data_IF_142427379724
#
_entry.id   IF_142427379724
#
_cell.length_a   1.000
_cell.length_b   1.000
_cell.length_c   1.000
_cell.angle_alpha   90.00
_cell.angle_beta   90.00
_cell.angle_gamma   90.00
#
_symmetry.space_group_name_H-M   'P 1'
#
loop_
_entity.id
_entity.type
_entity.pdbx_description
1 polymer ?
#
# COMPACT_ATOMS: atom_id res chain seq x y z
N UNK A 1 12.82 24.91 64.41
CA UNK A 1 12.21 23.96 62.92
C UNK A 1 13.81 23.20 62.57
N UNK A 2 13.67 21.55 63.09
CA UNK A 2 12.96 20.30 62.03
C UNK A 2 12.73 20.15 60.38
N UNK A 3 13.51 19.96 59.66
CA UNK A 3 13.42 19.46 59.02
C UNK A 3 14.61 18.60 58.04
N UNK A 4 14.94 17.46 58.33
CA UNK A 4 14.92 15.95 57.49
C UNK A 4 15.74 16.22 56.07
N UNK A 5 17.37 15.22 56.91
CA UNK A 5 17.66 14.51 55.38
C UNK A 5 16.53 13.17 55.22
N UNK A 6 16.30 13.10 54.18
CA UNK A 6 16.10 11.29 54.00
C UNK A 6 17.00 10.98 52.44
N UNK A 7 17.87 11.13 52.03
CA UNK A 7 18.61 10.06 51.40
C UNK A 7 17.77 8.79 50.88
N UNK A 8 17.41 8.69 49.39
CA UNK A 8 16.39 7.64 49.29
C UNK A 8 17.69 6.87 48.27
N UNK A 9 18.22 5.46 49.34
CA UNK A 9 19.43 4.61 48.65
C UNK A 9 18.33 3.64 47.33
N UNK A 10 18.43 3.63 46.55
CA UNK A 10 17.91 2.74 45.38
C UNK A 10 19.18 1.42 45.52
N UNK A 11 17.89 0.58 46.63
CA UNK A 11 18.49 -0.69 46.92
C UNK A 11 18.08 -1.79 45.69
N UNK A 12 18.80 -2.68 45.63
CA UNK A 12 18.84 -3.06 44.29
C UNK A 12 17.54 -3.87 44.24
N UNK A 13 17.01 -4.59 43.48
CA UNK A 13 16.02 -5.65 43.53
C UNK A 13 16.82 -6.74 42.15
N UNK A 14 18.29 -7.08 42.68
CA UNK A 14 17.76 -8.65 42.14
C UNK A 14 17.76 -9.32 42.17
N UNK A 15 16.10 -9.68 41.21
CA UNK A 15 15.53 -10.60 41.14
C UNK A 15 15.82 -10.78 39.90
N UNK A 16 17.15 -11.84 39.53
CA UNK A 16 16.65 -13.12 38.51
C UNK A 16 15.66 -13.82 38.57
N UNK A 17 14.97 -13.00 38.15
CA UNK A 17 13.90 -14.19 36.74
C UNK A 17 14.58 -14.58 35.95
N UNK A 18 14.72 -14.94 35.27
CA UNK A 18 15.02 -15.74 33.82
C UNK A 18 13.90 -15.31 32.91
N UNK A 19 14.24 -13.44 32.84
CA UNK A 19 13.11 -13.57 31.60
C UNK A 19 14.05 -13.73 30.11
N UNK A 20 13.17 -15.14 29.92
CA UNK A 20 13.09 -15.32 28.66
C UNK A 20 12.44 -14.59 27.95
N UNK A 21 12.47 -13.15 27.70
CA UNK A 21 11.92 -12.05 27.22
C UNK A 21 12.52 -12.00 25.60
N UNK A 22 12.58 -12.58 24.62
CA UNK A 22 13.13 -12.56 23.77
C UNK A 22 13.07 -10.75 23.18
N UNK A 23 14.20 -10.28 23.94
CA UNK A 23 14.44 -8.99 23.88
C UNK A 23 14.76 -8.47 22.14
N UNK A 24 13.81 -7.77 21.76
CA UNK A 24 13.81 -7.13 20.43
C UNK A 24 15.32 -6.18 20.68
N UNK A 25 16.12 -6.75 19.88
CA UNK A 25 17.40 -5.78 19.52
C UNK A 25 17.14 -4.41 18.09
N UNK A 26 17.43 -3.61 18.54
CA UNK A 26 17.46 -2.58 17.71
C UNK A 26 18.55 -2.94 16.23
N UNK A 27 17.85 -3.21 14.88
CA UNK A 27 18.88 -3.11 14.13
C UNK A 27 18.65 -2.29 13.17
N UNK A 28 19.86 -2.17 12.55
CA UNK A 28 20.28 -0.94 11.87
C UNK A 28 19.80 -1.26 10.12
N UNK A 29 18.78 -0.73 9.59
CA UNK A 29 18.54 -0.67 8.08
C UNK A 29 19.81 -0.90 7.25
N UNK A 30 19.92 -1.68 6.64
CA UNK A 30 20.13 -1.95 5.31
C UNK A 30 19.61 -2.30 3.94
N UNK A 31 20.14 -1.68 2.85
CA UNK A 31 19.50 -2.29 1.62
C UNK A 31 19.14 -3.59 1.25
N UNK A 32 20.03 -4.77 1.68
CA UNK A 32 20.75 -6.17 1.66
C UNK A 32 18.91 -6.54 2.66
N UNK A 33 18.74 -6.18 3.70
CA UNK A 33 17.73 -6.72 5.10
C UNK A 33 16.80 -6.54 3.97
N UNK A 34 16.46 -4.74 3.33
CA UNK A 34 15.14 -4.86 3.26
C UNK A 34 14.80 -5.22 1.78
N UNK A 35 15.57 -5.86 0.87
CA UNK A 35 15.86 -6.15 -0.26
C UNK A 35 14.96 -7.84 0.04
N UNK A 36 16.08 -8.69 1.06
CA UNK A 36 15.76 -9.94 1.28
C UNK A 36 14.38 -9.72 2.16
N UNK A 37 13.72 -9.02 2.33
CA UNK A 37 11.92 -9.16 2.31
C UNK A 37 10.93 -9.02 1.56
N UNK A 38 11.53 -7.58 0.81
CA UNK A 38 10.85 -7.40 -0.31
C UNK A 38 11.29 -8.50 -1.38
N UNK A 39 11.81 -9.26 -1.10
CA UNK A 39 11.97 -10.34 -2.91
C UNK A 39 11.51 -11.92 -2.23
N UNK A 40 11.04 -11.69 -0.82
CA UNK A 40 10.50 -12.75 -0.46
C UNK A 40 9.17 -13.54 -1.49
N UNK A 41 9.43 -14.54 -1.40
CA UNK A 41 8.06 -15.45 -1.97
C UNK A 41 6.91 -15.86 -0.84
N UNK A 42 5.83 -16.15 -1.37
CA UNK A 42 4.87 -17.20 -0.57
C UNK A 42 4.95 -18.60 0.00
N UNK A 43 4.96 -18.79 0.98
CA UNK A 43 5.39 -20.22 1.47
C UNK A 43 4.11 -20.76 1.37
N UNK A 44 3.60 -21.74 0.13
CA UNK A 44 2.87 -22.79 -0.13
C UNK A 44 1.94 -23.25 1.71
N UNK A 45 3.13 -23.38 2.87
CA UNK A 45 2.38 -24.08 3.58
C UNK A 45 1.42 -23.11 4.42
N UNK A 46 1.35 -21.86 4.32
CA UNK A 46 0.99 -20.76 4.84
C UNK A 46 -0.54 -20.37 3.67
N UNK A 47 -0.25 -20.88 2.35
CA UNK A 47 -1.66 -20.21 1.23
C UNK A 47 -2.42 -20.04 1.97
N UNK A 48 -3.24 -21.21 3.40
CA UNK A 48 -4.54 -20.97 4.06
C UNK A 48 -4.67 -20.15 5.22
N UNK A 49 -3.92 -20.07 6.14
CA UNK A 49 -3.48 -19.57 7.34
C UNK A 49 -3.87 -17.96 7.64
N UNK A 50 -3.87 -17.41 8.72
CA UNK A 50 -3.77 -15.93 8.61
C UNK A 50 -2.25 -15.39 8.51
N UNK A 51 -1.41 -16.41 9.13
CA UNK A 51 -0.05 -16.32 9.19
C UNK A 51 0.26 -16.25 8.09
N UNK A 52 1.99 -15.38 7.45
CA UNK A 52 2.41 -15.45 6.17
C UNK A 52 2.92 -14.43 5.98
N UNK A 53 3.12 -14.19 4.60
CA UNK A 53 3.93 -13.14 4.05
C UNK A 53 3.10 -12.02 3.23
N UNK A 54 3.09 -11.11 3.34
CA UNK A 54 2.29 -9.53 3.61
C UNK A 54 2.47 -8.54 2.62
N UNK A 55 1.56 -7.99 1.69
CA UNK A 55 2.11 -6.40 0.94
C UNK A 55 1.46 -5.54 1.13
N UNK A 56 1.67 -4.75 0.76
CA UNK A 56 0.59 -3.43 1.02
C UNK A 56 1.80 -1.71 1.05
N UNK A 57 0.67 -1.32 1.78
CA UNK A 57 1.45 0.46 1.55
C UNK A 57 1.21 0.74 2.54
N UNK A 58 2.38 1.73 2.97
CA UNK A 58 2.45 2.80 3.73
C UNK A 58 2.10 4.65 3.66
N UNK A 59 1.54 5.29 3.90
CA UNK A 59 1.38 6.33 3.93
C UNK A 59 0.91 7.52 4.94
N UNK A 60 1.60 8.82 4.93
CA UNK A 60 2.11 8.97 6.08
C UNK A 60 0.90 10.53 5.90
N UNK A 61 -0.01 11.29 7.21
CA UNK A 61 -0.83 11.79 7.13
C UNK A 61 -0.63 13.48 6.30
N UNK A 62 0.56 13.47 6.61
CA UNK A 62 1.45 14.90 6.55
C UNK A 62 1.81 15.00 4.92
N UNK A 63 1.61 13.85 4.09
CA UNK A 63 2.27 13.37 2.87
C UNK A 63 3.38 13.16 2.47
N UNK A 64 4.33 13.55 3.59
CA UNK A 64 5.81 13.12 3.54
C UNK A 64 6.32 11.97 3.03
N UNK A 65 5.93 10.76 3.36
CA UNK A 65 6.00 9.33 3.19
C UNK A 65 5.15 8.38 2.74
N UNK A 66 5.34 7.57 1.76
CA UNK A 66 4.47 6.98 0.58
C UNK A 66 5.53 5.74 0.56
N UNK A 67 5.21 4.72 0.65
CA UNK A 67 5.90 3.32 0.13
C UNK A 67 5.32 1.97 -0.01
N UNK A 68 5.98 0.89 -0.35
CA UNK A 68 5.79 -0.11 -0.59
C UNK A 68 5.93 -1.00 0.87
N UNK A 69 5.35 -1.98 1.83
CA UNK A 69 5.52 -2.68 2.69
C UNK A 69 5.58 -4.07 2.47
N UNK A 70 6.38 -4.61 3.06
CA UNK A 70 6.44 -5.85 3.02
C UNK A 70 6.47 -6.79 4.38
N UNK A 71 5.51 -7.57 5.15
CA UNK A 71 5.57 -8.12 6.59
C UNK A 71 5.37 -9.72 6.10
N UNK A 72 6.48 -10.31 6.79
CA UNK A 72 5.97 -11.62 7.33
C UNK A 72 5.99 -12.03 8.68
N UNK A 73 4.89 -12.64 8.83
CA UNK A 73 4.87 -13.16 10.15
C UNK A 73 4.34 -14.73 10.67
N UNK A 74 6.03 -15.14 9.49
CA UNK A 74 6.32 -17.03 10.25
C UNK A 74 7.30 -16.97 11.08
N UNK A 75 7.39 -17.58 12.34
CA UNK A 75 8.15 -17.97 12.83
C UNK A 75 9.24 -18.33 12.70
N UNK A 76 8.78 -19.49 11.60
CA UNK A 76 10.49 -20.54 10.92
C UNK A 76 11.49 -19.44 9.97
N UNK A 77 11.03 -18.31 9.76
CA UNK A 77 12.50 -17.10 9.14
C UNK A 77 12.44 -15.67 9.94
N UNK A 78 11.70 -15.62 11.31
CA UNK A 78 11.75 -14.25 12.00
C UNK A 78 10.52 -13.75 11.67
N UNK A 79 9.90 -12.97 12.65
CA UNK A 79 8.88 -11.83 12.38
C UNK A 79 9.65 -10.55 11.62
N UNK A 80 9.42 -10.56 10.47
CA UNK A 80 10.15 -9.15 10.19
C UNK A 80 9.44 -8.28 9.38
N UNK A 81 9.95 -6.71 8.88
CA UNK A 81 9.24 -6.14 8.09
C UNK A 81 9.82 -5.12 7.57
N UNK A 82 9.89 -4.83 6.23
CA UNK A 82 10.77 -4.13 5.43
C UNK A 82 9.55 -2.79 4.67
N UNK A 83 10.35 -1.33 4.60
CA UNK A 83 9.31 -0.94 3.69
C UNK A 83 10.32 -0.16 2.65
N UNK A 84 9.93 0.07 1.25
CA UNK A 84 10.56 1.01 0.84
C UNK A 84 9.59 2.04 0.18
N UNK A 85 10.76 3.19 0.93
CA UNK A 85 9.60 4.72 0.42
C UNK A 85 9.65 5.08 -0.75
N UNK A 86 8.80 5.45 -1.80
CA UNK A 86 8.96 6.01 -2.81
C UNK A 86 8.92 7.67 -2.63
N UNK A 87 9.74 8.11 -3.73
CA UNK A 87 10.01 9.74 -3.96
C UNK A 87 8.76 10.40 -3.27
N UNK A 88 8.48 11.37 -2.28
CA UNK A 88 7.35 11.89 -2.51
C UNK A 88 8.52 13.54 -2.17
N UNK A 89 8.27 14.50 -3.30
CA UNK A 89 8.59 15.73 -2.92
C UNK A 89 10.07 16.42 -2.85
N UNK A 90 10.52 15.46 -2.09
CA UNK A 90 12.32 15.65 -1.42
C UNK A 90 13.48 15.03 -2.36
N UNK A 91 13.11 13.68 -2.71
CA UNK A 91 14.10 12.97 -3.56
C UNK A 91 14.78 11.83 -2.89
N UNK A 92 14.18 11.51 -1.49
CA UNK A 92 14.59 10.29 -1.16
C UNK A 92 13.70 8.98 -1.67
N UNK A 93 14.21 7.92 -2.42
CA UNK A 93 13.97 6.19 -1.83
C UNK A 93 14.63 5.99 -0.68
N UNK A 94 14.07 5.32 0.09
CA UNK A 94 14.50 5.22 1.49
C UNK A 94 14.02 4.02 2.03
N UNK A 95 15.13 2.66 1.89
CA UNK A 95 14.53 1.37 2.98
C UNK A 95 14.39 1.74 4.24
N UNK A 96 13.93 0.88 4.90
CA UNK A 96 13.50 0.92 6.40
C UNK A 96 13.43 -0.71 6.44
N UNK A 97 13.72 -1.34 7.92
CA UNK A 97 13.92 -2.34 8.43
C UNK A 97 13.12 -2.49 9.84
N UNK A 98 12.29 -3.75 10.09
CA UNK A 98 11.86 -3.41 11.15
C UNK A 98 12.38 -5.48 11.73
N UNK A 99 12.39 -5.33 13.04
CA UNK A 99 12.45 -6.57 13.62
C UNK A 99 10.99 -6.92 14.54
N UNK A 100 10.40 -7.96 15.05
CA UNK A 100 9.13 -8.40 15.01
C UNK A 100 8.84 -9.63 15.95
N UNK A 101 7.98 -9.21 17.25
CA UNK A 101 7.80 -10.08 18.19
C UNK A 101 6.37 -10.94 18.18
N UNK A 102 5.75 -11.71 18.89
CA UNK A 102 4.28 -12.04 18.96
C UNK A 102 4.63 -11.37 20.25
N UNK A 103 2.60 -10.48 20.60
CA UNK A 103 2.42 -10.97 21.74
C UNK A 103 2.35 -12.34 22.29
N UNK A 104 2.63 -12.46 23.52
CA UNK A 104 2.93 -13.72 24.90
C UNK A 104 1.13 -13.85 25.12
N UNK A 105 0.22 -12.38 25.45
CA UNK A 105 -0.93 -12.68 25.52
C UNK A 105 -2.11 -12.59 24.21
N UNK A 106 -1.98 -12.82 23.14
CA UNK A 106 -2.41 -12.10 21.81
C UNK A 106 -1.94 -12.72 20.69
N UNK A 107 -1.81 -14.33 20.33
CA UNK A 107 -1.23 -14.80 18.91
C UNK A 107 -1.20 -14.37 17.86
N UNK A 108 -2.47 -13.07 17.60
CA UNK A 108 -2.62 -12.70 16.29
C UNK A 108 -1.96 -11.30 16.39
N UNK A 109 -1.63 -10.74 17.26
CA UNK A 109 -0.64 -9.71 17.75
C UNK A 109 0.49 -9.75 17.59
N UNK A 110 1.06 -8.54 16.53
CA UNK A 110 2.89 -8.63 16.77
C UNK A 110 3.06 -7.23 16.62
N UNK A 111 4.09 -6.56 17.34
CA UNK A 111 4.86 -5.87 17.56
C UNK A 111 6.23 -5.75 16.74
N UNK A 112 6.18 -4.65 16.20
CA UNK A 112 7.73 -4.17 14.93
C UNK A 112 8.33 -3.07 15.21
N UNK A 113 9.83 -2.90 15.64
CA UNK A 113 11.03 -2.12 16.03
C UNK A 113 11.81 -2.08 14.81
N UNK A 114 11.75 -0.68 14.47
CA UNK A 114 12.80 -0.44 13.71
C UNK A 114 13.86 0.92 14.10
N UNK A 115 15.05 1.27 13.88
CA UNK A 115 15.39 2.19 13.39
C UNK A 115 15.29 3.55 13.50
N UNK A 116 13.87 3.57 12.85
CA UNK A 116 13.01 5.01 12.43
C UNK A 116 11.52 4.76 12.87
N UNK A 117 11.17 3.83 14.05
CA UNK A 117 9.82 3.94 14.06
C UNK A 117 9.61 2.43 14.53
N UNK A 118 8.41 2.72 14.72
CA UNK A 118 7.63 1.22 15.27
C UNK A 118 6.12 0.80 15.06
N UNK A 119 5.44 -0.01 14.83
CA UNK A 119 3.91 -0.59 14.51
C UNK A 119 3.67 -1.80 14.93
N UNK A 120 2.61 -2.32 15.81
CA UNK A 120 1.69 -3.30 15.93
C UNK A 120 0.60 -3.32 15.23
N UNK A 121 0.44 -4.94 14.48
CA UNK A 121 -0.61 -5.21 13.58
C UNK A 121 -1.05 -6.32 14.61
N UNK A 122 -2.81 -6.35 14.13
CA UNK A 122 -3.04 -7.75 15.08
C UNK A 122 -4.24 -8.27 13.19
N UNK A 123 -3.39 -9.84 13.41
CA UNK A 123 -4.17 -10.45 11.75
C UNK A 123 -5.64 -10.73 11.93
N UNK A 124 -6.33 -10.15 11.17
CA UNK A 124 -8.02 -10.66 11.11
C UNK A 124 -8.05 -11.98 9.98
N UNK A 125 -9.09 -12.44 9.96
CA UNK A 125 -9.36 -13.34 9.01
C UNK A 125 -9.96 -13.09 7.65
N UNK A 126 -9.81 -11.83 7.20
CA UNK A 126 -10.17 -11.27 6.35
C UNK A 126 -8.85 -10.94 5.18
N UNK A 127 -7.43 -11.41 5.99
CA UNK A 127 -6.45 -11.91 5.17
C UNK A 127 -5.90 -10.67 4.47
N UNK A 128 -6.82 -9.69 5.37
CA UNK A 128 -6.32 -7.78 5.64
C UNK A 128 -5.64 -7.46 6.84
N UNK A 129 -4.74 -6.52 7.00
CA UNK A 129 -4.13 -5.97 7.84
C UNK A 129 -4.22 -4.80 7.84
N UNK A 130 -4.73 -4.51 8.97
CA UNK A 130 -4.51 -2.25 9.35
C UNK A 130 -3.60 -2.58 10.19
N UNK A 131 -2.79 -1.38 10.54
CA UNK A 131 -1.86 -0.98 11.24
C UNK A 131 -2.66 -0.33 12.44
N UNK A 132 -2.79 -0.23 13.84
CA UNK A 132 -3.39 0.44 14.46
C UNK A 132 -2.86 2.26 15.08
N UNK A 133 -1.60 1.81 14.94
CA UNK A 133 -0.66 2.83 15.06
C UNK A 133 1.03 2.83 14.47
N UNK A 134 1.12 3.65 13.33
CA UNK A 134 2.52 3.23 12.80
C UNK A 134 3.49 4.81 12.56
N UNK A 135 4.03 4.52 13.87
CA UNK A 135 5.07 6.12 14.24
C UNK A 135 6.41 5.81 13.17
N UNK A 136 6.12 6.79 12.14
CA UNK A 136 7.50 7.04 11.56
C UNK A 136 8.41 8.23 11.96
N UNK A 137 9.47 8.49 12.10
CA UNK A 137 10.01 9.36 12.18
C UNK A 137 9.50 10.47 12.90
N UNK A 138 8.59 9.82 14.11
CA UNK A 138 7.60 10.69 14.91
C UNK A 138 6.24 10.92 13.77
N UNK A 139 6.04 10.65 13.48
CA UNK A 139 4.86 10.98 12.11
C UNK A 139 3.86 9.60 12.26
N UNK A 140 2.99 9.88 12.66
CA UNK A 140 1.97 8.68 12.11
C UNK A 140 1.55 8.60 11.31
N UNK A 141 1.41 6.92 10.39
CA UNK A 141 1.32 6.58 9.16
C UNK A 141 0.29 5.47 8.98
N UNK A 142 -0.58 5.88 7.75
CA UNK A 142 -1.60 4.46 7.24
C UNK A 142 -0.62 3.74 7.22
N UNK A 143 -0.95 2.49 7.17
CA UNK A 143 -0.44 1.09 6.74
C UNK A 143 -1.73 0.00 6.49
N UNK A 144 -2.15 -0.62 5.42
CA UNK A 144 -2.74 -1.44 4.76
C UNK A 144 -2.25 -2.28 4.02
N UNK A 145 -1.93 -3.79 4.48
CA UNK A 145 -1.23 -5.15 4.25
C UNK A 145 -2.22 -6.06 3.56
N UNK A 146 -2.22 -6.70 2.48
CA UNK A 146 -3.05 -7.94 2.50
C UNK A 146 -1.79 -9.42 2.14
N UNK A 147 -2.26 -10.36 2.59
CA UNK A 147 -1.62 -11.64 2.57
C UNK A 147 -1.42 -12.14 1.05
N UNK A 148 -0.19 -12.44 0.82
CA UNK A 148 0.18 -12.93 -0.98
C UNK A 148 0.23 -14.60 -0.44
N UNK A 149 -0.50 -15.08 -1.68
CA UNK A 149 -0.24 -16.40 -1.79
C UNK A 149 0.42 -17.04 -3.04
N UNK A 150 0.55 -17.74 -3.27
CA UNK A 150 1.14 -18.23 -4.78
C UNK A 150 0.07 -18.24 -6.02
N UNK A 151 -1.19 -18.27 -5.14
CA UNK A 151 -2.57 -18.30 -6.46
C UNK A 151 -2.76 -17.03 -6.86
N UNK A 152 -2.15 -16.36 -6.09
CA UNK A 152 -2.61 -14.75 -6.06
C UNK A 152 -1.47 -13.73 -5.29
N UNK A 153 -0.97 -12.79 -6.07
CA UNK A 153 0.23 -11.95 -5.45
C UNK A 153 -1.04 -10.58 -5.77
N UNK A 154 -0.34 -9.86 -4.51
CA UNK A 154 -0.43 -8.36 -4.27
C UNK A 154 0.14 -7.34 -5.12
N UNK A 155 -0.72 -6.49 -6.51
CA UNK A 155 -0.04 -5.74 -6.80
C UNK A 155 -0.61 -4.40 -6.33
N UNK A 156 0.43 -3.48 -6.82
CA UNK A 156 0.23 -1.80 -5.88
C UNK A 156 0.52 -0.75 -7.11
N UNK A 157 -0.31 -0.42 -6.97
CA UNK A 157 -0.40 1.20 -7.94
C UNK A 157 -0.02 2.58 -7.29
N UNK A 158 0.97 3.11 -7.62
CA UNK A 158 1.25 4.58 -6.36
C UNK A 158 1.50 5.74 -7.34
N UNK A 159 0.35 6.90 -7.14
CA UNK A 159 0.84 8.53 -7.53
C UNK A 159 0.39 9.42 -6.68
N UNK A 160 0.77 10.48 -7.34
CA UNK A 160 0.10 11.79 -6.89
C UNK A 160 -0.98 12.29 -7.23
N UNK A 161 -1.84 13.35 -6.71
CA UNK A 161 -2.63 13.96 -7.82
C UNK A 161 -2.91 15.48 -7.06
N UNK A 162 -2.96 16.63 -8.21
CA UNK A 162 -3.40 17.99 -7.51
C UNK A 162 -4.06 18.60 -8.47
N UNK A 163 -4.91 19.97 -8.15
CA UNK A 163 -5.95 20.44 -8.81
C UNK A 163 -4.98 21.62 -9.69
N UNK A 164 -3.94 21.25 -10.26
CA UNK A 164 -3.12 22.51 -10.97
C UNK A 164 -3.34 23.88 -9.86
N UNK A 165 -2.86 24.07 -9.24
CA UNK A 165 -2.53 25.01 -8.26
C UNK A 165 -3.91 26.25 -8.52
N UNK A 166 -4.91 26.04 -8.82
CA UNK A 166 -5.92 27.11 -8.87
C UNK A 166 -5.67 28.25 -7.66
N UNK A 167 -5.55 27.72 -6.72
CA UNK A 167 -4.92 28.66 -5.66
C UNK A 167 -3.61 27.91 -4.63
N UNK A 168 -3.30 28.97 -3.99
CA UNK A 168 -1.56 28.39 -2.67
C UNK A 168 -2.52 27.63 -1.25
N UNK A 169 -2.27 26.41 -1.24
CA UNK A 169 -3.52 25.38 -0.34
C UNK A 169 -3.97 25.12 -1.32
N UNK A 170 -3.88 24.53 -2.35
CA UNK A 170 -4.74 23.41 -3.21
C UNK A 170 -4.87 22.28 -3.44
N UNK A 171 -6.08 21.64 -3.33
CA UNK A 171 -6.48 20.30 -3.40
C UNK A 171 -5.15 19.05 -4.12
N UNK A 172 -4.45 18.72 -3.33
CA UNK A 172 -3.49 17.62 -3.60
C UNK A 172 -3.15 16.66 -2.67
N UNK A 173 -2.73 15.38 -3.19
CA UNK A 173 -2.54 14.17 -2.31
C UNK A 173 -1.69 13.16 -3.07
N UNK A 174 -1.94 11.95 -2.27
CA UNK A 174 -1.28 11.02 -2.80
C UNK A 174 -2.73 9.89 -2.85
N UNK A 175 -2.63 8.77 -3.91
CA UNK A 175 -3.52 7.83 -4.10
C UNK A 175 -2.65 6.51 -4.20
N UNK A 176 -3.42 5.79 -4.10
CA UNK A 176 -2.97 4.19 -4.12
C UNK A 176 -3.93 3.10 -4.69
N UNK A 177 -3.57 2.03 -5.05
CA UNK A 177 -4.67 1.10 -5.57
C UNK A 177 -4.04 -0.01 -5.62
N UNK A 178 -4.44 -0.91 -4.49
CA UNK A 178 -4.31 -1.99 -4.22
C UNK A 178 -5.23 -3.94 -4.88
N UNK A 179 -4.75 -4.52 -5.45
CA UNK A 179 -4.76 -6.08 -5.74
C UNK A 179 -4.55 -6.67 -4.92
N UNK A 180 -5.43 -7.81 -4.29
CA UNK A 180 -5.44 -8.77 -3.44
C UNK A 180 -4.91 -10.23 -3.93
N UNK A 181 -4.93 -10.06 -5.50
CA UNK A 181 -5.53 -11.60 -5.97
C UNK A 181 -6.81 -12.22 -6.71
N UNK A 182 -7.57 -11.08 -6.70
CA UNK A 182 -9.11 -11.55 -7.14
C UNK A 182 -8.40 -11.13 -8.85
N UNK A 183 -8.78 -12.12 -9.69
CA UNK A 183 -8.70 -12.38 -11.03
C UNK A 183 -10.08 -12.31 -11.64
N UNK A 184 -10.40 -11.32 -13.08
CA UNK A 184 -11.36 -11.40 -13.92
C UNK A 184 -10.45 -11.92 -15.28
N UNK A 185 -11.60 -12.92 -15.69
CA UNK A 185 -11.12 -13.31 -16.96
C UNK A 185 -11.63 -12.73 -18.16
N UNK A 186 -10.96 -11.80 -18.92
CA UNK A 186 -11.32 -10.82 -19.78
C UNK A 186 -12.18 -11.98 -21.24
N UNK A 187 -12.68 -10.83 -21.84
CA UNK A 187 -13.21 -12.03 -23.25
C UNK A 187 -12.42 -11.58 -24.26
N UNK A 188 -11.72 -12.26 -25.41
CA UNK A 188 -11.41 -12.19 -26.21
C UNK A 188 -11.70 -10.78 -26.57
N UNK A 189 -10.66 -10.25 -27.27
CA UNK A 189 -10.83 -8.65 -27.70
C UNK A 189 -10.30 -8.87 -29.02
N UNK A 190 -10.14 -7.35 -29.34
CA UNK A 190 -10.11 -7.21 -31.02
C UNK A 190 -8.40 -7.48 -31.18
N UNK A 191 -7.63 -6.82 -30.20
CA UNK A 191 -6.18 -7.21 -29.68
C UNK A 191 -5.49 -7.95 -29.18
N UNK A 192 -6.63 -8.42 -27.70
CA UNK A 192 -6.56 -9.91 -27.40
C UNK A 192 -7.21 -10.91 -27.79
N UNK A 193 -6.49 -11.87 -28.62
CA UNK A 193 -7.31 -12.73 -29.65
C UNK A 193 -8.12 -14.21 -28.64
N UNK A 194 -7.63 -13.84 -27.30
CA UNK A 194 -7.67 -14.91 -25.96
C UNK A 194 -8.22 -14.22 -25.02
N UNK A 195 -9.02 -15.01 -24.21
CA UNK A 195 -9.24 -14.64 -22.43
C UNK A 195 -7.68 -14.43 -22.42
N UNK A 196 -8.22 -13.17 -21.04
CA UNK A 196 -6.91 -12.73 -20.65
C UNK A 196 -7.49 -12.67 -18.60
N UNK A 197 -6.51 -12.84 -17.78
CA UNK A 197 -6.91 -12.74 -16.83
C UNK A 197 -6.28 -11.79 -15.94
N UNK A 198 -7.23 -10.60 -16.24
CA UNK A 198 -6.90 -9.27 -15.30
C UNK A 198 -7.15 -9.41 -13.95
N UNK A 199 -6.48 -7.93 -13.27
CA UNK A 199 -6.87 -8.24 -11.94
C UNK A 199 -6.74 -7.42 -11.23
N UNK A 200 -8.24 -7.51 -10.19
CA UNK A 200 -9.33 -6.81 -10.21
C UNK A 200 -8.58 -5.38 -9.01
N UNK A 201 -8.55 -4.14 -9.12
CA UNK A 201 -8.39 -3.54 -8.04
C UNK A 201 -9.35 -3.56 -6.93
N UNK A 202 -8.79 -3.64 -6.01
CA UNK A 202 -9.97 -3.90 -4.78
C UNK A 202 -9.41 -3.02 -3.67
N UNK A 203 -8.74 -2.09 -3.58
CA UNK A 203 -8.71 -0.97 -2.18
C UNK A 203 -8.51 -0.01 -2.79
N UNK A 204 -8.93 1.76 -3.27
CA UNK A 204 -8.02 2.23 -3.17
C UNK A 204 -7.93 3.39 -2.09
N UNK A 205 -6.62 4.11 -1.94
CA UNK A 205 -6.24 4.55 -0.66
C UNK A 205 -6.10 6.14 -1.05
N UNK A 206 -6.55 6.84 -0.81
CA UNK A 206 -6.61 8.71 -1.11
C UNK A 206 -6.17 9.33 0.20
N UNK A 207 -4.49 10.02 0.09
CA UNK A 207 -4.24 10.53 1.06
C UNK A 207 -4.50 12.56 1.07
N UNK A 208 -5.15 13.52 1.35
CA UNK A 208 -5.26 14.47 1.12
C UNK A 208 -5.32 15.64 2.34
N UNK A 209 -4.59 16.17 2.62
CA UNK A 209 -3.68 16.67 3.85
C UNK A 209 -3.57 15.86 4.98
N UNK A 210 -4.25 16.20 6.05
CA UNK A 210 -4.24 15.13 7.18
C UNK A 210 -5.45 14.46 7.13
N UNK A 211 -6.06 14.35 6.16
CA UNK A 211 -7.37 13.24 6.05
C UNK A 211 -6.57 12.06 5.28
N UNK A 212 -7.30 10.39 5.58
CA UNK A 212 -7.66 9.40 4.60
C UNK A 212 -8.61 9.23 4.75
N UNK A 213 -8.86 8.47 3.04
CA UNK A 213 -10.08 8.28 2.70
C UNK A 213 -9.92 6.70 1.91
N UNK A 214 -11.39 5.71 2.22
CA UNK A 214 -10.75 4.44 1.30
C UNK A 214 -12.04 4.28 0.43
N UNK A 215 -12.03 3.71 -0.51
CA UNK A 215 -13.13 3.27 -0.87
C UNK A 215 -14.39 3.02 -0.55
N UNK A 216 -13.40 1.66 0.50
CA UNK A 216 -14.44 0.95 0.94
C UNK A 216 -15.65 1.96 2.15
N UNK A 217 -15.18 2.89 2.39
CA UNK A 217 -16.47 3.71 3.29
C UNK A 217 -17.22 3.94 3.13
N UNK A 218 -18.05 3.26 1.85
CA UNK A 218 -19.33 3.36 1.09
C UNK A 218 -19.91 2.44 0.16
N UNK A 219 -20.98 2.68 -0.22
CA UNK A 219 -21.17 1.38 -1.07
C UNK A 219 -20.98 1.34 -1.96
N UNK A 220 -20.01 0.17 -2.82
CA UNK A 220 -18.97 0.00 -3.92
C UNK A 220 -20.77 -0.42 -4.61
N UNK A 221 -21.02 0.53 -5.89
CA UNK A 221 -22.59 0.44 -6.33
C UNK A 221 -22.20 0.84 -7.94
N UNK A 222 -21.08 1.40 -8.69
CA UNK A 222 -21.06 2.21 -9.64
C UNK A 222 -19.58 2.10 -10.56
N UNK A 223 -18.79 1.59 -9.97
CA UNK A 223 -17.50 1.63 -10.77
C UNK A 223 -17.10 0.47 -11.75
N UNK A 224 -17.59 0.89 -13.01
CA UNK A 224 -17.77 -0.18 -14.51
C UNK A 224 -17.25 0.82 -15.19
N UNK A 225 -16.53 0.29 -15.91
CA UNK A 225 -16.03 0.94 -17.69
C UNK A 225 -15.87 0.61 -18.74
N UNK A 226 -16.34 0.75 -19.90
CA UNK A 226 -16.24 0.57 -21.36
C UNK A 226 -14.88 0.45 -21.52
N UNK A 227 -14.27 -0.72 -22.11
CA UNK A 227 -12.78 -0.59 -22.40
C UNK A 227 -12.69 -0.76 -23.96
N UNK A 228 -13.41 0.19 -24.63
CA UNK A 228 -13.14 0.10 -26.03
C UNK A 228 -12.50 -0.11 -26.94
N UNK A 229 -11.57 -0.03 -26.81
CA UNK A 229 -10.36 0.45 -27.67
C UNK A 229 -9.45 -1.58 -27.86
N UNK A 230 -10.06 -2.18 -26.91
CA UNK A 230 -9.42 -3.46 -26.64
C UNK A 230 -10.93 -4.42 -26.51
N UNK A 231 -11.31 -3.87 -25.94
CA UNK A 231 -13.41 -4.92 -25.35
C UNK A 231 -14.71 -3.98 -26.03
N UNK A 232 -15.00 -4.81 -26.15
CA UNK A 232 -16.51 -4.03 -26.90
C UNK A 232 -17.58 -4.58 -25.51
N UNK A 233 -16.76 -4.38 -24.84
CA UNK A 233 -17.64 -4.80 -23.14
C UNK A 233 -17.25 -4.13 -22.32
N UNK A 234 -18.17 -3.89 -20.78
CA UNK A 234 -18.18 -3.25 -19.98
C UNK A 234 -17.51 -3.66 -18.56
N UNK A 235 -16.32 -3.47 -18.17
CA UNK A 235 -15.65 -4.29 -16.77
C UNK A 235 -16.24 -3.47 -16.01
N UNK A 236 -16.21 -4.64 -14.74
CA UNK A 236 -16.97 -3.97 -13.39
C UNK A 236 -15.66 -3.14 -12.79
N UNK A 237 -14.75 -3.28 -12.64
CA UNK A 237 -13.67 -2.24 -12.17
C UNK A 237 -12.18 -1.94 -12.91
N UNK A 238 -11.90 -0.92 -12.29
CA UNK A 238 -10.51 -0.75 -12.52
C UNK A 238 -9.65 -2.14 -12.67
N UNK A 239 -8.74 -2.32 -12.95
CA UNK A 239 -8.01 -3.69 -13.29
C UNK A 239 -6.33 -3.52 -13.71
N UNK A 240 -5.48 -4.11 -13.09
CA UNK A 240 -4.23 -4.38 -13.72
C UNK A 240 -4.19 -5.32 -14.37
N UNK A 241 -2.82 -5.46 -15.37
CA UNK A 241 -2.79 -6.47 -16.38
C UNK A 241 -1.11 -6.27 -15.62
N UNK A 242 -0.43 -7.71 -15.98
CA UNK A 242 0.89 -7.51 -15.94
C UNK A 242 1.44 -9.21 -16.89
N UNK A 243 1.99 -8.97 -17.19
CA UNK A 243 2.95 -9.90 -18.37
C UNK A 243 4.37 -9.40 -18.48
N UNK A 244 5.07 -10.84 -18.94
CA UNK A 244 6.62 -10.11 -18.74
C UNK A 244 6.97 -9.08 -19.38
N UNK A 245 7.58 -8.14 -18.93
CA UNK A 245 7.35 -7.25 -19.60
C UNK A 245 6.60 -6.02 -20.09
N UNK A 246 4.90 -6.35 -19.77
CA UNK A 246 4.46 -5.46 -20.46
C UNK A 246 3.44 -5.05 -19.10
N UNK A 247 3.33 -3.87 -18.14
CA UNK A 247 2.62 -3.90 -16.98
C UNK A 247 1.75 -2.59 -17.08
N UNK A 248 -0.09 -2.60 -16.74
CA UNK A 248 -0.65 -1.72 -17.19
C UNK A 248 -1.58 -1.66 -15.71
N UNK A 249 -2.41 -0.73 -15.70
CA UNK A 249 -3.78 -0.01 -14.71
C UNK A 249 -4.51 0.56 -16.04
N UNK A 250 -5.48 0.22 -15.58
CA UNK A 250 -6.88 0.59 -16.89
C UNK A 250 -7.92 0.97 -15.83
N UNK A 251 -8.50 2.18 -15.65
CA UNK A 251 -9.81 2.79 -15.47
C UNK A 251 -9.80 4.01 -15.67
N UNK A 252 -11.44 4.02 -16.69
CA UNK A 252 -11.48 5.05 -17.78
C UNK A 252 -13.07 5.41 -16.76
N UNK A 253 -13.53 6.66 -16.37
CA UNK A 253 -14.27 7.31 -16.25
C UNK A 253 -15.14 6.76 -14.97
N UNK A 254 -14.36 6.42 -13.93
CA UNK A 254 -14.43 5.59 -12.44
C UNK A 254 -15.35 6.33 -12.18
N UNK A 255 -16.69 6.23 -10.96
CA UNK A 255 -16.84 6.84 -10.13
C UNK A 255 -17.23 5.90 -8.38
N UNK A 256 -16.08 6.55 -8.11
CA UNK A 256 -15.52 5.77 -6.47
C UNK A 256 -16.58 6.82 -5.73
N UNK A 257 -17.26 6.22 -4.48
CA UNK A 257 -17.15 7.02 -3.23
C UNK A 257 -16.22 6.89 -1.88
N UNK A 258 -15.93 7.91 -1.71
CA UNK A 258 -14.64 8.02 -0.21
C UNK A 258 -15.49 8.60 0.37
N UNK A 259 -15.73 8.27 1.36
CA UNK A 259 -16.63 8.88 3.36
C UNK A 259 -17.42 9.63 2.16
N UNK A 260 -18.65 8.79 1.78
CA UNK A 260 -19.56 9.53 1.67
C UNK A 260 -19.58 10.71 0.53
N UNK A 261 -18.57 11.37 -0.02
CA UNK A 261 -18.28 11.63 -0.90
C UNK A 261 -17.77 11.47 -2.63
N UNK A 262 -18.29 11.83 -3.62
CA UNK A 262 -18.33 11.17 -5.03
C UNK A 262 -17.32 11.52 -5.54
N UNK A 263 -15.69 11.10 -6.02
CA UNK A 263 -15.21 11.61 -7.09
C UNK A 263 -15.09 10.68 -8.42
N UNK A 264 -14.93 11.52 -9.54
CA UNK A 264 -14.94 10.81 -10.89
C UNK A 264 -13.23 11.28 -10.91
N UNK A 265 -13.09 10.05 -11.95
CA UNK A 265 -11.34 9.80 -12.63
C UNK A 265 -11.22 9.20 -13.57
N UNK A 266 -10.32 9.34 -14.06
CA UNK A 266 -10.12 8.17 -15.10
C UNK A 266 -8.11 8.40 -15.06
N UNK A 267 -7.61 7.11 -15.08
CA UNK A 267 -6.43 6.74 -14.82
C UNK A 267 -5.80 5.71 -16.04
N UNK A 268 -5.09 5.78 -17.17
CA UNK A 268 -4.79 5.05 -17.73
C UNK A 268 -3.06 4.85 -18.03
N UNK A 269 -2.42 4.19 -17.76
CA UNK A 269 -1.07 3.60 -18.57
C UNK A 269 -0.54 2.24 -18.36
N UNK A 270 0.72 2.45 -19.13
CA UNK A 270 1.37 0.96 -19.56
C UNK A 270 2.85 1.23 -18.96
N UNK A 271 3.63 0.37 -18.45
CA UNK A 271 5.16 0.47 -18.41
C UNK A 271 6.01 -0.61 -19.23
N UNK A 272 6.47 -0.32 -20.42
CA UNK A 272 6.66 -1.10 -21.13
C UNK A 272 8.21 -0.82 -21.38
N UNK A 273 9.47 -1.67 -21.75
CA UNK A 273 10.85 -1.25 -22.20
C UNK A 273 11.39 -0.15 -21.08
N UNK A 274 10.89 -0.13 -20.16
CA UNK A 274 11.63 0.90 -18.80
C UNK A 274 10.92 1.81 -18.61
N UNK A 275 9.81 2.29 -19.53
CA UNK A 275 9.03 3.96 -19.31
C UNK A 275 7.55 3.89 -19.39
N UNK A 276 6.89 4.47 -18.75
CA UNK A 276 5.92 5.18 -18.24
C UNK A 276 5.10 5.52 -19.30
N UNK A 277 4.00 5.00 -20.00
CA UNK A 277 2.99 5.88 -20.76
C UNK A 277 1.90 5.98 -20.32
N UNK A 278 1.40 7.00 -20.51
CA UNK A 278 -0.25 6.88 -20.27
C UNK A 278 -1.17 7.08 -21.71
N UNK A 279 -2.08 6.03 -21.28
CA UNK A 279 -2.98 5.51 -22.07
C UNK A 279 -4.47 6.34 -22.12
N UNK A 280 -5.32 6.55 -23.47
CA UNK A 280 -6.58 7.21 -22.90
C UNK A 280 -7.51 6.01 -23.34
N UNK A 281 -8.66 6.31 -22.78
CA UNK A 281 -10.29 5.46 -23.39
C UNK A 281 -10.63 5.45 -25.21
N UNK A 282 -9.64 6.36 -25.98
CA UNK A 282 -10.27 6.95 -27.16
C UNK A 282 -9.16 6.00 -28.01
N UNK A 283 -9.24 4.88 -28.80
CA UNK A 283 -8.78 4.37 -29.74
C UNK A 283 -7.98 4.70 -30.76
N UNK A 284 -6.54 4.98 -30.94
CA UNK A 284 -5.85 5.62 -32.33
C UNK A 284 -5.91 7.14 -31.89
N UNK A 285 -5.86 7.74 -31.06
CA UNK A 285 -6.01 8.99 -30.20
C UNK A 285 -4.33 9.36 -29.78
N UNK A 286 -3.31 9.84 -30.73
CA UNK A 286 -2.17 10.65 -29.82
C UNK A 286 -2.07 11.34 -28.50
N UNK A 287 -3.09 11.27 -27.99
CA UNK A 287 -3.08 12.71 -26.49
C UNK A 287 -3.46 11.81 -25.37
N UNK A 288 -2.14 10.92 -25.22
CA UNK A 288 -2.62 10.54 -23.44
C UNK A 288 -1.11 11.78 -23.33
N UNK A 289 -2.23 12.75 -22.14
CA UNK A 289 -1.90 13.99 -21.97
C UNK A 289 -0.78 13.75 -20.99
N UNK A 290 0.07 12.79 -20.45
CA UNK A 290 0.86 12.45 -19.59
C UNK A 290 0.51 12.19 -18.42
N UNK A 291 -0.89 12.30 -18.03
CA UNK A 291 -1.36 12.39 -16.86
C UNK A 291 -3.07 11.32 -16.72
N UNK A 292 -3.50 11.28 -15.65
CA UNK A 292 -4.79 10.85 -15.66
C UNK A 292 -5.60 11.70 -15.16
N UNK A 293 -7.03 11.95 -14.81
CA UNK A 293 -7.85 13.29 -14.58
C UNK A 293 -9.20 12.76 -13.23
N UNK A 294 -9.30 13.76 -12.42
CA UNK A 294 -10.27 13.95 -11.16
C UNK A 294 -10.70 14.79 -11.51
N UNK A 295 -11.99 14.38 -10.83
CA UNK A 295 -13.21 15.22 -9.82
C UNK A 295 -13.22 15.17 -8.55
N UNK A 296 -13.64 16.08 -8.20
CA UNK A 296 -13.71 15.72 -6.79
C UNK A 296 -14.00 16.83 -5.60
N UNK A 297 -15.42 16.59 -5.01
CA UNK A 297 -15.80 18.21 -4.31
C UNK A 297 -15.67 19.32 -4.87
N UNK A 298 -15.76 19.34 -6.27
CA UNK A 298 -15.90 20.46 -7.08
C UNK A 298 -14.95 21.09 -7.54
N UNK A 299 -13.41 20.23 -7.36
CA UNK A 299 -11.90 20.33 -7.72
C UNK A 299 -11.77 19.33 -8.63
N UNK A 300 -11.13 19.68 -9.71
CA UNK A 300 -10.83 18.85 -11.08
C UNK A 300 -9.17 18.80 -11.14
N UNK A 301 -8.90 18.03 -11.85
CA UNK A 301 -6.73 18.21 -11.51
C UNK A 301 -6.52 16.85 -12.29
N UNK A 302 -5.24 16.59 -11.78
CA UNK A 302 -4.27 15.53 -12.69
C UNK A 302 -4.15 14.38 -11.97
N UNK A 303 -3.89 13.17 -12.49
CA UNK A 303 -3.48 12.12 -11.59
C UNK A 303 -1.94 11.78 -12.39
N UNK A 304 -0.95 11.71 -11.43
CA UNK A 304 0.71 11.39 -11.84
C UNK A 304 0.75 10.22 -11.25
N UNK A 305 1.21 9.06 -11.99
CA UNK A 305 1.66 7.82 -11.59
C UNK A 305 3.48 8.25 -11.05
N UNK A 306 3.76 8.00 -9.82
CA UNK A 306 5.14 7.77 -9.10
C UNK A 306 5.81 6.48 -9.38
N UNK A 307 5.15 5.52 -9.35
CA UNK A 307 5.98 4.01 -9.88
C UNK A 307 4.50 3.28 -9.84
N UNK A 308 4.86 1.78 -10.75
CA UNK A 308 4.63 0.79 -10.13
C UNK A 308 5.64 0.29 -9.51
N UNK A 309 4.96 0.15 -7.90
CA UNK A 309 6.08 -0.27 -7.12
C UNK A 309 6.47 -1.52 -7.12
N UNK A 310 5.28 -2.39 -7.79
CA UNK A 310 5.71 -3.38 -7.81
C UNK A 310 4.32 -4.48 -8.45
N UNK A 311 3.95 -3.87 -9.36
CA UNK A 311 3.59 -5.00 -10.85
C UNK A 311 5.04 -5.80 -11.36
#
# INVERSE_FOLDING_TARGET
>A
MKKLLIAIAAIGLAACSADNSEEIQLQTTTADRVAAIMDLEPDPEFDNSNSGLFKGIIASYDLKTKGTLAINTTEKGGLVAAARLHKVNDGLERDVYFEGVQDVSDPERFYFIGDRGSFSIVLNNEKRLVVEHFDFDGTDSYVVAYKRSRGGDVSLAMGTFDDDYATPGGFEGNWDAIHRGAVYTSPAGEHSTFATDLLIVDEIVITQGSNMYINQDGAQTNDSFTETCFYNETFPHVWFYDTAGYREFIGYNQTTTFATRVATWSLAYYFFGGEFIYDTPACGTSEAAGYGTFSWDGNNGRLRVDTLSDL
#
